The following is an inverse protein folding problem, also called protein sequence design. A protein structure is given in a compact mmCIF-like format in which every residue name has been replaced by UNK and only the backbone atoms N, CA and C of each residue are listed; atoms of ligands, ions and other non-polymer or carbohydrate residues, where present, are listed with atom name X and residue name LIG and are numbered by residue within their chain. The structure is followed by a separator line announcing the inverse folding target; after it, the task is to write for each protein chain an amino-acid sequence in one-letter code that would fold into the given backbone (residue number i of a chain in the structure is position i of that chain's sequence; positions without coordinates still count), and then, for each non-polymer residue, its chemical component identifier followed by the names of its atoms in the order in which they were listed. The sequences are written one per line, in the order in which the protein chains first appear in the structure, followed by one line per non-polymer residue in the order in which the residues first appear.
data_IF_612649103209
#
_entry.id   IF_612649103209
#
_cell.length_a   1.000
_cell.length_b   1.000
_cell.length_c   1.000
_cell.angle_alpha   90.00
_cell.angle_beta   90.00
_cell.angle_gamma   90.00
#
_symmetry.space_group_name_H-M   'P 1'
#
loop_
_entity.id
_entity.type
_entity.pdbx_description
1 polymer ?
#
# COMPACT_ATOMS: atom_id res chain seq x y z
N UNK A 1 -12.96 -39.88 20.22
CA UNK A 1 -11.73 -38.90 19.82
C UNK A 1 -11.66 -37.81 20.97
N UNK A 2 -9.90 -37.79 21.65
CA UNK A 2 -9.70 -36.37 22.19
C UNK A 2 -9.96 -35.26 21.27
N UNK A 3 -9.67 -34.06 21.31
CA UNK A 3 -9.70 -33.24 20.60
C UNK A 3 -8.83 -32.10 20.93
N UNK A 4 -7.78 -31.68 20.94
CA UNK A 4 -6.92 -30.51 21.32
C UNK A 4 -7.45 -29.22 20.89
N UNK A 5 -8.13 -28.47 22.17
CA UNK A 5 -8.81 -26.93 22.48
C UNK A 5 -7.46 -26.43 21.95
N UNK A 6 -7.38 -25.11 20.93
CA UNK A 6 -6.61 -24.34 20.88
C UNK A 6 -6.84 -23.01 21.23
N UNK A 7 -6.05 -22.20 21.63
CA UNK A 7 -6.63 -20.77 21.66
C UNK A 7 -6.44 -19.92 20.45
N UNK A 8 -7.68 -19.07 20.17
CA UNK A 8 -7.53 -18.02 19.13
C UNK A 8 -6.17 -17.34 18.70
N UNK A 9 -6.08 -17.38 17.53
CA UNK A 9 -4.75 -16.52 17.34
C UNK A 9 -5.25 -14.87 17.20
N UNK A 10 -5.35 -14.26 18.38
CA UNK A 10 -5.69 -12.77 18.05
C UNK A 10 -5.11 -11.72 18.91
N UNK A 11 -5.30 -11.11 18.63
CA UNK A 11 -4.73 -9.52 19.01
C UNK A 11 -5.62 -9.02 20.21
N UNK A 12 -5.35 -7.85 21.35
CA UNK A 12 -5.83 -7.02 21.74
C UNK A 12 -6.18 -5.59 21.28
N UNK A 13 -7.02 -4.59 21.52
CA UNK A 13 -7.52 -3.39 21.57
C UNK A 13 -6.20 -2.48 20.72
N UNK A 14 -5.02 -2.53 21.62
CA UNK A 14 -3.71 -2.20 21.22
C UNK A 14 -3.41 -2.56 19.57
N UNK A 15 -3.38 -3.91 19.33
CA UNK A 15 -3.02 -4.33 18.02
C UNK A 15 -3.91 -3.64 17.22
N UNK A 16 -5.16 -3.47 17.56
CA UNK A 16 -6.10 -2.71 16.15
C UNK A 16 -5.62 -1.00 16.26
N UNK A 17 -5.00 -0.42 17.46
CA UNK A 17 -4.53 1.06 17.62
C UNK A 17 -3.35 0.63 16.48
N UNK A 18 -2.27 -0.34 16.90
CA UNK A 18 -1.36 -0.07 16.08
C UNK A 18 -0.98 -0.31 14.77
N UNK A 19 -2.72 -1.03 13.81
CA UNK A 19 -3.03 -1.37 12.59
C UNK A 19 -1.51 -2.47 11.80
N UNK A 20 -2.04 -2.31 10.31
CA UNK A 20 -1.11 -3.14 9.54
C UNK A 20 0.22 -3.01 9.44
N UNK A 21 0.62 -1.83 9.79
CA UNK A 21 2.09 -1.53 9.54
C UNK A 21 3.12 -1.84 10.86
N UNK A 22 1.97 -2.22 11.71
CA UNK A 22 3.12 -3.07 13.11
C UNK A 22 3.26 -4.58 13.00
N UNK A 23 2.48 -5.01 11.97
CA UNK A 23 2.37 -6.21 12.05
C UNK A 23 3.47 -6.70 10.53
N UNK A 24 3.32 -6.45 9.63
CA UNK A 24 4.23 -6.33 8.52
C UNK A 24 5.28 -5.27 7.76
N UNK A 25 5.54 -4.51 8.77
CA UNK A 25 6.04 -3.64 8.14
C UNK A 25 5.95 -2.83 7.40
N UNK A 26 7.06 -1.65 6.65
CA UNK A 26 6.81 -0.55 5.85
C UNK A 26 6.20 -1.64 4.62
N UNK A 27 6.00 -0.91 3.45
CA UNK A 27 5.17 -1.37 1.89
C UNK A 27 6.46 -0.09 1.34
N UNK A 28 7.07 -0.99 -0.09
CA UNK A 28 7.99 -0.31 -1.13
C UNK A 28 6.73 0.77 -1.80
N UNK A 29 7.12 1.63 -2.72
CA UNK A 29 6.77 2.09 -3.70
C UNK A 29 5.83 1.54 -5.00
N UNK A 30 7.18 0.49 -5.19
CA UNK A 30 6.69 0.42 -6.73
C UNK A 30 6.10 -1.50 -6.25
N UNK A 31 4.75 -1.10 -5.99
CA UNK A 31 3.89 -2.45 -5.64
C UNK A 31 3.75 -3.72 -6.95
N UNK A 32 3.87 -3.40 -8.25
CA UNK A 32 3.82 -4.67 -8.92
C UNK A 32 4.75 -5.24 -8.87
N UNK A 33 6.65 -4.75 -9.05
CA UNK A 33 7.97 -4.98 -9.21
C UNK A 33 8.32 -5.90 -7.87
N UNK A 34 7.53 -5.20 -6.29
CA UNK A 34 7.12 -5.84 -5.25
C UNK A 34 7.02 -7.18 -4.67
N UNK A 35 5.60 -7.21 -5.24
CA UNK A 35 4.56 -8.10 -5.20
C UNK A 35 5.08 -9.40 -6.30
N UNK A 36 5.77 -8.96 -7.15
CA UNK A 36 6.39 -10.15 -8.26
C UNK A 36 7.36 -10.33 -7.47
N UNK A 37 8.41 -9.80 -6.54
CA UNK A 37 9.59 -10.28 -5.93
C UNK A 37 9.10 -11.24 -4.78
N UNK A 38 7.83 -10.81 -4.21
CA UNK A 38 7.81 -11.24 -2.94
C UNK A 38 7.14 -12.96 -3.55
N UNK A 39 6.73 -13.60 -4.78
CA UNK A 39 5.85 -14.34 -4.69
C UNK A 39 7.48 -15.43 -5.91
N UNK A 40 8.48 -14.78 -6.07
CA UNK A 40 9.45 -15.41 -7.34
C UNK A 40 10.94 -15.42 -6.65
N UNK A 41 11.00 -15.00 -5.61
CA UNK A 41 12.20 -14.83 -5.01
C UNK A 41 12.87 -15.80 -4.09
N UNK A 42 13.61 -16.92 -4.58
CA UNK A 42 13.89 -18.05 -3.24
C UNK A 42 14.33 -17.42 -2.17
N UNK A 43 14.37 -17.80 -1.08
CA UNK A 43 13.82 -19.32 -0.62
C UNK A 43 12.17 -20.16 -1.17
N UNK A 44 11.44 -18.56 -0.83
CA UNK A 44 9.91 -18.73 -0.17
C UNK A 44 9.21 -19.10 -1.23
N UNK A 45 9.66 -18.30 -2.62
CA UNK A 45 8.97 -19.05 -4.01
C UNK A 45 8.54 -20.25 -3.99
N UNK A 46 9.37 -21.08 -3.53
CA UNK A 46 9.55 -22.22 -3.73
C UNK A 46 8.77 -23.59 -3.03
N UNK A 47 8.43 -22.82 -1.70
CA UNK A 47 8.25 -23.59 -0.68
C UNK A 47 6.53 -24.26 -0.99
N UNK A 48 6.88 -25.13 -0.92
CA UNK A 48 5.02 -25.69 -0.99
C UNK A 48 4.44 -26.13 0.45
N UNK A 49 3.30 -25.46 -0.18
CA UNK A 49 2.17 -25.69 0.85
C UNK A 49 0.76 -26.32 0.65
N UNK A 50 -0.09 -26.83 1.46
CA UNK A 50 -1.58 -27.23 0.52
C UNK A 50 -1.99 -26.79 1.50
N UNK A 51 -3.38 -26.18 1.06
CA UNK A 51 -4.83 -25.51 1.12
C UNK A 51 -5.77 -26.43 2.34
N UNK A 52 -5.86 -25.97 3.37
CA UNK A 52 -6.60 -26.81 4.68
C UNK A 52 -8.55 -27.05 4.11
N UNK A 53 -8.85 -26.13 3.03
CA UNK A 53 -10.26 -26.56 3.02
C UNK A 53 -10.39 -26.93 1.42
N UNK A 54 -9.26 -26.86 0.46
CA UNK A 54 -9.37 -27.24 -0.80
C UNK A 54 -8.42 -28.83 -1.23
N UNK A 55 -7.49 -28.74 -0.12
CA UNK A 55 -6.51 -29.87 -0.47
C UNK A 55 -5.65 -29.33 -2.07
N UNK A 56 -5.26 -28.55 -1.89
CA UNK A 56 -4.48 -28.10 -3.15
C UNK A 56 -2.77 -27.49 -2.35
N UNK A 57 -2.27 -28.41 -2.96
CA UNK A 57 -0.49 -28.56 -2.81
C UNK A 57 -0.58 -27.46 -4.65
N UNK A 58 0.41 -26.27 -3.54
CA UNK A 58 1.18 -24.94 -4.61
C UNK A 58 2.19 -24.22 -3.97
N UNK A 59 2.57 -23.82 -4.50
CA UNK A 59 3.89 -22.76 -4.29
C UNK A 59 3.48 -21.22 -4.36
N UNK A 60 4.15 -19.95 -3.85
CA UNK A 60 3.50 -18.79 -4.27
C UNK A 60 4.23 -18.21 -5.76
N UNK A 61 5.16 -19.04 -6.30
CA UNK A 61 5.59 -18.83 -7.44
C UNK A 61 4.63 -19.04 -8.49
N UNK A 62 4.06 -20.46 -7.86
CA UNK A 62 2.91 -21.08 -9.22
C UNK A 62 1.81 -19.91 -9.24
N UNK A 63 1.42 -20.16 -8.40
CA UNK A 63 -0.03 -19.17 -7.48
C UNK A 63 0.38 -17.90 -8.04
N UNK A 64 1.40 -17.14 -8.32
CA UNK A 64 1.83 -15.86 -9.08
C UNK A 64 1.55 -16.14 -10.52
N UNK A 65 2.23 -16.82 -11.01
CA UNK A 65 2.28 -17.25 -12.59
C UNK A 65 1.04 -17.64 -12.97
N UNK A 66 0.05 -18.33 -12.46
CA UNK A 66 -0.61 -18.73 -12.65
C UNK A 66 -1.93 -17.57 -13.19
N UNK A 67 -2.01 -16.81 -12.03
CA UNK A 67 -3.05 -15.63 -11.65
C UNK A 67 -2.68 -14.41 -12.74
N UNK A 68 -1.26 -14.61 -12.79
CA UNK A 68 -1.09 -13.52 -13.78
C UNK A 68 -1.17 -14.52 -15.98
N UNK A 69 -1.12 -15.46 -15.82
CA UNK A 69 -1.44 -16.10 -17.35
C UNK A 69 -2.41 -15.40 -17.65
N UNK A 70 -2.34 -14.93 -18.98
CA UNK A 70 -3.94 -14.66 -19.93
C UNK A 70 -4.49 -15.63 -20.04
N UNK A 71 -3.86 -17.02 -20.39
CA UNK A 71 -5.14 -18.11 -20.78
C UNK A 71 -4.92 -19.16 -19.39
N UNK A 72 -5.57 -18.84 -18.54
CA UNK A 72 -4.73 -19.76 -17.65
C UNK A 72 -6.04 -21.00 -17.25
N UNK A 73 -5.16 -22.45 -17.67
CA UNK A 73 -5.64 -23.43 -17.33
C UNK A 73 -6.16 -23.67 -16.34
N UNK A 74 -8.13 -23.72 -15.89
CA UNK A 74 -7.84 -24.03 -14.43
C UNK A 74 -8.08 -25.46 -14.79
N UNK A 75 -7.42 -25.90 -13.71
CA UNK A 75 -7.18 -27.72 -12.90
C UNK A 75 -8.26 -27.58 -12.26
N UNK A 76 -9.40 -28.30 -12.70
CA UNK A 76 -10.66 -28.75 -11.91
C UNK A 76 -9.88 -29.74 -10.39
N UNK A 77 -9.59 -29.29 -9.50
CA UNK A 77 -9.21 -29.97 -8.32
C UNK A 77 -10.54 -30.06 -7.66
N UNK A 78 -10.70 -30.88 -7.13
CA UNK A 78 -12.35 -31.67 -6.15
C UNK A 78 -11.99 -30.81 -5.24
N UNK A 79 -12.72 -29.97 -4.99
CA UNK A 79 -12.96 -28.61 -3.96
C UNK A 79 -13.88 -30.16 -2.86
N UNK A 80 -13.84 -29.82 -1.41
CA UNK A 80 -14.70 -29.79 0.00
C UNK A 80 -16.22 -28.93 -0.62
N UNK A 81 -17.01 -29.45 -1.14
CA UNK A 81 -18.17 -28.41 -1.51
C UNK A 81 -18.33 -28.68 -3.05
N UNK A 82 -17.83 -28.88 -3.78
CA UNK A 82 -18.02 -29.29 -5.13
C UNK A 82 -18.07 -27.94 -6.41
N UNK A 83 -17.33 -26.78 -5.64
CA UNK A 83 -16.95 -25.16 -6.49
C UNK A 83 -15.79 -26.31 -7.13
N UNK A 84 -15.95 -26.31 -8.83
CA UNK A 84 -14.67 -25.79 -9.29
C UNK A 84 -13.78 -24.96 -9.04
N UNK A 85 -12.70 -25.13 -9.06
CA UNK A 85 -11.44 -23.77 -8.85
C UNK A 85 -11.49 -23.39 -10.54
N UNK A 86 -11.69 -21.83 -10.17
CA UNK A 86 -11.70 -21.28 -12.11
C UNK A 86 -10.58 -19.55 -11.59
N UNK A 87 -9.64 -19.87 -12.48
CA UNK A 87 -8.33 -18.58 -12.32
C UNK A 87 -9.36 -17.59 -13.09
N UNK A 88 -9.84 -16.56 -12.40
CA UNK A 88 -10.75 -15.45 -13.28
C UNK A 88 -9.41 -14.27 -14.66
N UNK A 89 -9.80 -14.00 -15.25
CA UNK A 89 -8.58 -13.16 -16.21
C UNK A 89 -8.91 -11.65 -15.79
N UNK A 90 -7.40 -10.92 -14.78
CA UNK A 90 -7.35 -9.82 -14.39
C UNK A 90 -8.30 -9.17 -15.55
N UNK A 91 -8.05 -8.69 -16.95
CA UNK A 91 -8.50 -7.97 -17.62
C UNK A 91 -10.07 -7.94 -17.59
N UNK A 92 -10.68 -8.66 -17.49
CA UNK A 92 -11.96 -8.97 -17.20
C UNK A 92 -12.14 -8.19 -16.06
N UNK A 93 -11.58 -8.70 -14.80
CA UNK A 93 -12.30 -8.38 -13.79
C UNK A 93 -12.08 -6.46 -13.07
N UNK A 94 -10.78 -6.07 -14.08
CA UNK A 94 -11.25 -4.71 -14.32
C UNK A 94 -12.13 -4.02 -14.82
N UNK A 95 -13.37 -4.70 -15.94
CA UNK A 95 -14.57 -4.32 -16.72
C UNK A 95 -15.56 -4.10 -15.83
N UNK A 96 -15.58 -5.15 -14.77
CA UNK A 96 -16.62 -5.08 -13.34
C UNK A 96 -17.19 -3.58 -13.21
N UNK A 97 -18.31 -3.42 -13.00
CA UNK A 97 -18.78 -2.07 -12.11
C UNK A 97 -18.58 -2.06 -10.84
N UNK A 98 -18.59 -3.27 -9.93
CA UNK A 98 -17.74 -3.11 -8.59
C UNK A 98 -16.24 -2.41 -9.18
N UNK A 99 -15.52 -3.03 -9.61
CA UNK A 99 -14.08 -2.20 -9.78
C UNK A 99 -14.02 -0.98 -10.45
N UNK A 100 -14.99 -0.44 -11.22
CA UNK A 100 -14.75 0.76 -11.82
C UNK A 100 -15.20 1.46 -10.84
N UNK A 101 -16.05 1.28 -9.95
CA UNK A 101 -16.76 2.25 -8.97
C UNK A 101 -15.75 2.48 -7.88
N UNK A 102 -14.97 1.24 -7.47
CA UNK A 102 -14.19 1.19 -6.31
C UNK A 102 -12.49 2.06 -6.64
N UNK A 103 -12.29 2.62 -8.34
CA UNK A 103 -11.41 2.63 -8.91
C UNK A 103 -10.48 1.27 -8.98
N UNK A 104 -10.32 0.30 -9.01
CA UNK A 104 -9.41 -0.56 -8.60
C UNK A 104 -8.09 -0.53 -9.63
N UNK A 105 -7.22 -0.31 -9.56
CA UNK A 105 -6.12 -0.86 -9.65
C UNK A 105 -6.04 -2.04 -10.18
N UNK A 106 -4.96 -2.50 -11.42
CA UNK A 106 -4.52 -4.02 -12.03
C UNK A 106 -3.97 -4.69 -10.69
N UNK A 107 -2.87 -3.82 -10.05
CA UNK A 107 -2.49 -5.02 -9.24
C UNK A 107 -3.33 -5.03 -7.65
N UNK A 108 -4.36 -4.10 -7.59
CA UNK A 108 -5.63 -4.91 -6.26
C UNK A 108 -6.13 -5.83 -6.94
N UNK A 109 -6.95 -5.83 -7.96
CA UNK A 109 -7.19 -6.85 -8.94
C UNK A 109 -6.70 -8.35 -8.51
N UNK A 110 -5.10 -7.89 -8.43
CA UNK A 110 -4.23 -9.32 -9.14
C UNK A 110 -4.29 -9.48 -7.51
N UNK A 111 -4.16 -9.07 -6.49
CA UNK A 111 -4.43 -9.30 -4.84
C UNK A 111 -5.12 -10.26 -4.49
N UNK A 112 -6.78 -9.61 -4.89
CA UNK A 112 -7.90 -10.00 -4.31
C UNK A 112 -7.69 -11.88 -5.23
N UNK A 113 -7.81 -11.59 -6.47
CA UNK A 113 -7.24 -13.04 -6.92
C UNK A 113 -6.53 -14.35 -6.23
N UNK A 114 -4.66 -13.54 -6.45
CA UNK A 114 -4.14 -14.31 -5.25
C UNK A 114 -5.18 -14.79 -3.85
N UNK A 115 -5.69 -13.92 -3.39
CA UNK A 115 -6.13 -13.98 -1.82
C UNK A 115 -7.38 -14.87 -1.89
N UNK A 116 -8.18 -14.88 -2.69
CA UNK A 116 -9.16 -16.06 -3.00
C UNK A 116 -8.56 -17.69 -3.77
N UNK A 117 -7.55 -17.55 -4.05
CA UNK A 117 -6.93 -18.77 -4.43
C UNK A 117 -6.17 -19.13 -3.21
N UNK A 118 -5.29 -20.09 -3.16
CA UNK A 118 -4.13 -20.61 -2.62
C UNK A 118 -4.05 -19.85 -0.88
N UNK A 119 -3.66 -18.38 -1.71
CA UNK A 119 -2.40 -17.35 -1.24
C UNK A 119 -3.40 -16.53 0.19
N UNK A 120 -4.38 -17.44 0.52
CA UNK A 120 -5.20 -16.76 1.72
C UNK A 120 -4.49 -17.34 3.06
N UNK A 121 -3.85 -18.81 2.74
CA UNK A 121 -3.65 -19.40 4.10
C UNK A 121 -1.79 -18.58 4.25
N UNK A 122 -0.94 -18.72 3.31
CA UNK A 122 0.01 -17.97 3.69
C UNK A 122 -0.48 -16.34 4.25
N UNK A 123 -0.79 -15.96 3.45
CA UNK A 123 -1.09 -14.45 3.99
C UNK A 123 -1.82 -13.89 5.24
N UNK A 124 -2.66 -15.15 5.78
CA UNK A 124 -3.06 -15.29 6.96
C UNK A 124 -2.47 -15.55 7.66
N UNK A 125 -1.37 -16.53 7.70
CA UNK A 125 -0.46 -17.22 8.79
C UNK A 125 0.72 -16.02 9.03
N UNK A 126 0.90 -15.47 7.98
CA UNK A 126 1.73 -14.55 8.25
C UNK A 126 1.05 -13.08 8.95
N UNK A 127 -0.20 -12.82 8.42
CA UNK A 127 -0.92 -11.83 9.76
C UNK A 127 -0.86 -12.24 10.99
N UNK A 128 -1.45 -13.74 11.54
CA UNK A 128 -1.37 -14.11 12.72
C UNK A 128 -0.37 -14.82 13.14
N UNK A 129 0.69 -14.48 12.95
CA UNK A 129 2.04 -15.23 13.12
C UNK A 129 2.01 -16.73 13.66
N UNK A 130 0.59 -17.48 12.74
CA UNK A 130 0.25 -19.09 13.25
C UNK A 130 -0.09 -19.97 12.23
N UNK A 131 0.12 -21.09 11.84
CA UNK A 131 1.03 -21.77 13.15
C UNK A 131 2.57 -21.10 13.20
N UNK A 132 3.36 -21.03 14.12
CA UNK A 132 4.37 -20.09 14.68
C UNK A 132 5.47 -20.76 14.02
N UNK A 133 5.70 -22.20 13.13
CA UNK A 133 6.63 -22.66 12.68
C UNK A 133 6.67 -22.59 11.16
N UNK A 134 5.59 -22.14 11.05
CA UNK A 134 5.43 -21.40 9.11
C UNK A 134 5.49 -20.30 9.17
N UNK A 135 5.03 -18.96 10.29
CA UNK A 135 5.54 -18.11 10.26
C UNK A 135 6.59 -17.82 10.87
N UNK A 136 7.64 -18.71 11.09
CA UNK A 136 8.92 -18.10 11.39
C UNK A 136 9.71 -18.47 9.94
N UNK A 137 9.36 -19.81 9.25
CA UNK A 137 10.28 -19.88 7.92
C UNK A 137 10.27 -18.85 6.68
N UNK A 138 8.93 -17.75 6.89
CA UNK A 138 8.97 -16.59 6.03
C UNK A 138 9.40 -15.67 6.86
N UNK A 139 9.57 -15.65 8.47
CA UNK A 139 10.55 -14.22 9.30
C UNK A 139 11.70 -14.44 8.81
N UNK A 140 12.53 -15.99 9.24
CA UNK A 140 13.62 -16.53 8.87
C UNK A 140 14.63 -16.42 7.57
N UNK A 141 13.56 -16.01 6.56
CA UNK A 141 13.86 -15.82 5.33
C UNK A 141 12.98 -14.03 4.79
N UNK A 142 13.24 -13.42 5.36
CA UNK A 142 12.87 -11.72 5.60
C UNK A 142 11.86 -11.61 4.61
N UNK A 143 10.66 -12.34 3.97
CA UNK A 143 9.40 -12.26 3.20
C UNK A 143 8.10 -12.55 3.61
N UNK A 144 7.53 -11.43 4.33
CA UNK A 144 6.48 -11.63 4.97
C UNK A 144 5.10 -10.81 3.99
N UNK A 145 5.46 -10.69 3.02
CA UNK A 145 4.40 -10.41 1.51
C UNK A 145 4.01 -8.88 2.32
N UNK A 146 5.00 -7.77 2.33
CA UNK A 146 4.41 -6.62 2.91
C UNK A 146 3.61 -5.31 1.62
N UNK A 147 4.38 -5.75 0.92
CA UNK A 147 3.43 -4.87 -0.64
C UNK A 147 2.22 -5.51 -1.11
N UNK A 148 2.19 -7.07 -1.07
CA UNK A 148 1.35 -8.05 -1.47
C UNK A 148 -0.26 -7.31 -0.59
N UNK A 149 0.24 -7.74 0.62
CA UNK A 149 -1.17 -7.67 1.80
C UNK A 149 -1.64 -6.13 1.83
N UNK A 150 -0.56 -5.69 1.86
CA UNK A 150 -1.04 -3.70 1.53
C UNK A 150 -2.14 -3.86 0.36
N UNK A 151 -1.53 -3.99 -0.42
CA UNK A 151 -2.16 -3.59 -1.82
C UNK A 151 -3.60 -4.56 -1.92
N UNK A 152 -3.57 -5.62 -1.26
CA UNK A 152 -4.90 -6.94 -0.76
C UNK A 152 -5.63 -5.70 0.06
N UNK A 153 -5.23 -4.99 1.27
CA UNK A 153 -6.03 -4.31 2.49
C UNK A 153 -6.86 -2.91 1.25
N UNK A 154 -5.93 -2.10 0.64
CA UNK A 154 -6.06 -1.14 -0.19
C UNK A 154 -7.29 -1.73 -0.89
N UNK A 155 -7.57 -2.77 -1.65
CA UNK A 155 -8.28 -3.36 -2.32
C UNK A 155 -9.49 -3.60 -2.31
N UNK A 156 -9.61 -4.24 -0.63
CA UNK A 156 -10.78 -4.30 0.33
C UNK A 156 -11.42 -3.60 0.79
N UNK A 157 -10.48 -2.38 0.91
CA UNK A 157 -11.42 -0.95 1.61
C UNK A 157 -12.14 -0.28 0.32
N UNK A 158 -11.00 0.23 -0.68
CA UNK A 158 -12.17 0.15 -2.27
C UNK A 158 -12.98 -0.44 -2.25
N UNK A 159 -13.35 -1.85 -2.55
CA UNK A 159 -14.35 -2.91 -2.79
C UNK A 159 -15.44 -2.32 -1.29
N UNK A 160 -15.19 -2.27 -0.19
CA UNK A 160 -15.96 -1.85 0.52
C UNK A 160 -17.13 -1.30 1.16
N UNK A 161 -16.18 0.04 0.13
CA UNK A 161 -16.74 1.43 0.07
C UNK A 161 -18.19 1.17 -1.20
N UNK A 162 -17.78 0.70 -2.17
CA UNK A 162 -18.88 0.45 -3.27
C UNK A 162 -19.84 -0.87 -2.75
N UNK A 163 -19.38 -1.60 -2.03
CA UNK A 163 -20.61 -3.37 -1.75
C UNK A 163 -21.63 -2.17 -1.13
N UNK A 164 -22.80 -3.52 -1.89
CA UNK A 164 -24.47 -2.96 -1.37
C UNK A 164 -24.24 -3.66 0.05
N UNK A 165 -25.00 -3.31 0.91
CA UNK A 165 -25.39 -3.62 2.07
C UNK A 165 -26.92 -3.12 2.21
N UNK A 166 -27.71 -3.89 2.25
CA UNK A 166 -29.14 -3.70 2.63
C UNK A 166 -29.10 -4.11 4.49
N UNK A 167 -30.46 -3.50 5.00
CA UNK A 167 -30.36 -3.85 6.58
C UNK A 167 -30.64 -4.63 7.27
N UNK A 168 -31.05 -5.91 6.21
CA UNK A 168 -31.34 -7.46 6.49
C UNK A 168 -29.81 -7.98 6.01
N UNK A 169 -28.77 -7.41 5.70
CA UNK A 169 -27.59 -7.94 5.24
C UNK A 169 -27.15 -8.61 6.72
N UNK A 170 -27.01 -10.05 6.68
CA UNK A 170 -26.08 -10.53 7.91
C UNK A 170 -25.08 -11.06 7.19
N UNK A 171 -23.69 -11.49 8.27
CA UNK A 171 -22.45 -12.26 7.78
C UNK A 171 -22.13 -12.87 8.21
N UNK A 172 -22.17 -14.13 8.27
CA UNK A 172 -21.39 -15.51 9.27
C UNK A 172 -19.86 -15.70 8.68
N UNK A 173 -19.52 -16.31 10.26
CA UNK A 173 -18.28 -16.93 9.81
C UNK A 173 -18.30 -18.01 11.36
N UNK A 174 -17.45 -19.25 10.67
CA UNK A 174 -17.49 -20.49 11.37
C UNK A 174 -16.44 -20.47 11.96
N UNK A 175 -15.93 -20.52 13.31
CA UNK A 175 -14.69 -21.21 13.76
C UNK A 175 -14.38 -22.13 13.80
N UNK A 176 -13.97 -23.26 12.79
CA UNK A 176 -13.54 -24.90 12.76
C UNK A 176 -13.60 -25.39 13.87
N UNK A 177 -14.25 -25.34 15.09
CA UNK A 177 -14.62 -26.13 16.16
C UNK A 177 -13.48 -26.46 17.04
N UNK A 178 -12.41 -26.30 17.00
CA UNK A 178 -11.33 -26.63 18.00
C UNK A 178 -10.88 -25.23 18.21
N UNK A 179 -11.21 -24.34 18.07
CA UNK A 179 -10.77 -22.66 18.78
C UNK A 179 -11.51 -22.05 19.64
N UNK A 180 -10.91 -22.68 20.84
CA UNK A 180 -11.84 -21.21 21.71
C UNK A 180 -11.28 -19.56 21.74
N UNK A 181 -12.26 -18.90 21.61
CA UNK A 181 -12.33 -17.33 21.82
C UNK A 181 -11.78 -16.95 22.88
N UNK A 182 -11.06 -15.59 23.52
CA UNK A 182 -10.51 -16.18 24.38
C UNK A 182 -10.92 -15.30 25.67
N UNK A 183 -10.59 -15.34 27.07
CA UNK A 183 -11.15 -14.94 28.02
C UNK A 183 -11.47 -13.70 28.19
N UNK A 184 -10.66 -12.77 27.49
CA UNK A 184 -10.83 -10.89 27.11
C UNK A 184 -12.11 -10.64 25.93
N UNK A 185 -12.42 -12.04 25.05
CA UNK A 185 -13.57 -11.54 24.78
C UNK A 185 -15.07 -11.27 25.02
N UNK A 186 -14.99 -12.09 26.22
CA UNK A 186 -16.41 -12.03 27.17
C UNK A 186 -16.40 -10.91 28.47
N UNK A 187 -14.96 -11.15 28.62
CA UNK A 187 -15.15 -10.69 30.43
C UNK A 187 -14.90 -8.99 29.67
N UNK A 188 -15.60 -7.68 30.61
CA UNK A 188 -15.26 -6.55 30.34
C UNK A 188 -14.21 -5.75 31.15
N UNK A 189 -13.48 -5.19 30.66
CA UNK A 189 -12.15 -4.34 31.72
C UNK A 189 -12.78 -3.46 32.48
N UNK A 190 -12.27 -2.42 33.46
CA UNK A 190 -12.51 -1.50 34.41
C UNK A 190 -13.18 -0.80 33.28
N UNK A 191 -13.31 -0.21 32.22
CA UNK A 191 -14.00 0.29 31.15
C UNK A 191 -15.29 0.11 30.91
N UNK A 192 -15.48 -1.21 30.90
CA UNK A 192 -16.74 -2.06 30.28
C UNK A 192 -16.48 -2.45 28.99
N UNK A 193 -15.17 -2.66 28.42
CA UNK A 193 -14.85 -2.73 27.18
C UNK A 193 -14.28 -4.28 27.16
N UNK A 194 -14.66 -4.67 25.87
CA UNK A 194 -14.44 -6.34 25.79
C UNK A 194 -14.28 -6.84 24.41
N UNK A 195 -13.63 -7.80 24.01
CA UNK A 195 -13.29 -8.00 22.33
C UNK A 195 -11.68 -8.59 22.24
N UNK A 196 -12.34 -8.57 20.46
CA UNK A 196 -10.42 -9.01 20.08
C UNK A 196 -10.23 -8.22 18.92
N UNK A 197 -8.55 -8.58 18.29
CA UNK A 197 -8.43 -8.28 17.11
C UNK A 197 -8.20 -9.64 16.47
N UNK A 198 -8.98 -9.17 15.30
CA UNK A 198 -8.57 -10.17 14.08
C UNK A 198 -7.32 -9.69 13.42
N UNK A 199 -5.92 -10.63 13.47
CA UNK A 199 -5.19 -9.77 12.85
C UNK A 199 -5.01 -10.60 11.50
N UNK A 200 -5.49 -11.73 10.78
CA UNK A 200 -5.89 -11.80 9.42
C UNK A 200 -6.89 -11.50 8.75
N UNK A 201 -7.35 -11.12 7.36
CA UNK A 201 -8.11 -10.69 6.70
C UNK A 201 -9.02 -11.89 7.50
N UNK A 202 -10.59 -11.27 7.48
CA UNK A 202 -11.71 -12.08 8.43
C UNK A 202 -12.81 -12.16 6.97
N UNK A 203 -12.44 -13.61 6.61
CA UNK A 203 -13.45 -14.01 5.31
C UNK A 203 -14.90 -14.50 6.20
N UNK A 204 -15.88 -13.69 5.78
CA UNK A 204 -17.53 -13.97 6.02
C UNK A 204 -18.10 -14.27 4.81
N UNK A 205 -19.51 -14.95 5.13
CA UNK A 205 -20.58 -14.94 3.89
C UNK A 205 -21.86 -14.71 4.17
N UNK A 206 -22.76 -14.28 3.19
CA UNK A 206 -24.27 -13.92 3.62
C UNK A 206 -25.23 -15.47 3.73
N UNK A 207 -24.82 -16.41 3.74
CA UNK A 207 -24.84 -17.74 3.43
C UNK A 207 -25.03 -18.25 4.91
N UNK A 208 -25.81 -18.47 5.85
CA UNK A 208 -25.70 -19.26 6.73
C UNK A 208 -25.18 -20.43 7.61
N UNK A 209 -25.80 -21.26 6.27
CA UNK A 209 -25.33 -22.39 6.61
C UNK A 209 -24.17 -23.03 5.58
N UNK A 210 -23.55 -22.22 5.19
CA UNK A 210 -22.05 -22.17 4.67
C UNK A 210 -21.02 -22.12 5.66
N UNK A 211 -21.68 -20.85 6.49
CA UNK A 211 -20.74 -21.00 7.82
C UNK A 211 -21.04 -21.71 8.89
N UNK A 212 -21.97 -22.94 9.25
CA UNK A 212 -22.33 -23.88 9.84
C UNK A 212 -21.27 -24.80 9.04
N UNK A 213 -21.46 -24.98 8.11
CA UNK A 213 -20.30 -26.52 7.40
C UNK A 213 -18.67 -25.78 7.70
N UNK A 214 -17.98 -24.69 8.15
CA UNK A 214 -17.09 -24.34 8.66
C UNK A 214 -16.91 -24.30 9.90
N UNK A 215 -18.32 -24.33 10.75
CA UNK A 215 -18.14 -24.41 12.37
C UNK A 215 -17.44 -25.31 13.27
N UNK A 216 -17.66 -26.65 12.77
CA UNK A 216 -17.14 -27.71 13.02
C UNK A 216 -17.90 -28.72 13.71
N UNK A 217 -19.45 -28.88 13.26
CA UNK A 217 -20.54 -29.32 14.42
C UNK A 217 -20.52 -30.65 13.07
N UNK A 218 -20.72 -30.52 11.74
CA UNK A 218 -20.57 -32.00 10.92
C UNK A 218 -19.14 -33.11 11.59
N UNK A 219 -18.15 -32.27 12.35
CA UNK A 219 -16.91 -33.40 12.66
C UNK A 219 -17.38 -33.50 14.20
N UNK A 220 -18.13 -33.44 14.55
CA UNK A 220 -18.30 -33.07 15.77
C UNK A 220 -17.57 -32.63 16.48
N UNK A 221 -17.11 -31.50 16.28
CA UNK A 221 -16.01 -30.86 16.90
C UNK A 221 -16.52 -30.16 18.36
N UNK A 222 -15.74 -29.93 19.45
CA UNK A 222 -15.95 -29.55 21.02
C UNK A 222 -16.69 -28.21 20.89
N UNK A 223 -16.40 -26.78 20.29
CA UNK A 223 -16.89 -26.18 20.10
C UNK A 223 -17.45 -25.08 18.71
N UNK A 224 -18.27 -25.83 18.24
CA UNK A 224 -19.41 -25.39 17.35
C UNK A 224 -19.64 -24.06 16.96
N UNK A 225 -19.08 -23.00 16.88
CA UNK A 225 -19.19 -21.54 16.88
C UNK A 225 -19.27 -21.11 15.33
N UNK A 226 -20.49 -19.97 15.35
CA UNK A 226 -20.86 -19.27 14.35
C UNK A 226 -20.52 -17.95 14.89
N UNK A 227 -19.60 -17.08 14.33
CA UNK A 227 -20.20 -15.35 14.70
C UNK A 227 -21.41 -14.67 13.57
N UNK A 228 -22.21 -14.49 14.25
CA UNK A 228 -23.13 -13.28 13.04
C UNK A 228 -22.88 -11.95 13.49
N UNK A 229 -22.33 -11.47 11.95
CA UNK A 229 -22.13 -9.71 12.16
C UNK A 229 -23.04 -8.97 11.37
N UNK A 230 -23.48 -8.06 12.06
CA UNK A 230 -24.21 -7.19 11.55
C UNK A 230 -23.63 -6.09 10.73
N UNK A 231 -23.91 -6.10 9.48
CA UNK A 231 -22.99 -4.67 8.49
C UNK A 231 -23.37 -3.58 8.97
N UNK A 232 -22.64 -2.75 9.10
CA UNK A 232 -23.04 -1.58 9.08
C UNK A 232 -22.64 -0.28 7.80
N UNK A 233 -22.93 1.34 7.75
CA UNK A 233 -22.71 2.14 6.68
C UNK A 233 -21.19 1.89 6.55
N UNK A 234 -20.49 2.17 7.63
CA UNK A 234 -19.28 2.08 7.55
C UNK A 234 -18.44 0.79 7.74
N UNK A 235 -18.36 -0.03 8.57
CA UNK A 235 -17.95 -1.23 9.12
C UNK A 235 -18.74 -2.09 8.13
N UNK A 236 -18.08 -2.14 7.18
CA UNK A 236 -18.66 -3.78 6.44
C UNK A 236 -17.17 -4.13 5.28
N UNK A 237 -17.81 -5.39 5.49
CA UNK A 237 -16.88 -6.25 4.39
C UNK A 237 -16.93 -6.03 2.90
N UNK A 238 -15.77 -6.43 2.48
CA UNK A 238 -16.03 -6.25 0.71
C UNK A 238 -16.30 -7.59 0.25
N UNK A 239 -17.46 -7.39 -0.66
CA UNK A 239 -17.80 -8.29 -1.47
C UNK A 239 -17.01 -8.38 -2.50
N UNK A 240 -16.09 -9.69 -2.70
CA UNK A 240 -15.29 -10.40 -3.61
C UNK A 240 -15.75 -11.36 -4.22
N UNK A 241 -17.07 -11.69 -4.34
CA UNK A 241 -17.45 -13.26 -5.01
C UNK A 241 -16.87 -13.28 -6.61
N UNK A 242 -17.11 -11.61 -6.88
CA UNK A 242 -16.92 -11.67 -8.70
C UNK A 242 -15.54 -12.09 -9.00
N UNK A 243 -14.88 -11.85 -8.24
CA UNK A 243 -13.16 -11.99 -8.00
C UNK A 243 -12.64 -13.02 -7.90
N UNK A 244 -13.47 -13.98 -6.80
CA UNK A 244 -13.03 -15.05 -6.45
C UNK A 244 -12.62 -16.61 -6.92
N UNK A 245 -11.55 -17.08 -6.86
CA UNK A 245 -11.16 -18.75 -7.68
C UNK A 245 -12.07 -19.54 -7.51
N UNK A 246 -13.33 -19.21 -6.55
CA UNK A 246 -14.69 -20.10 -6.81
C UNK A 246 -15.55 -19.26 -6.65
N UNK A 247 -16.12 -19.23 -8.09
CA UNK A 247 -17.28 -18.88 -8.30
C UNK A 247 -18.87 -18.72 -7.44
N UNK A 248 -18.79 -19.91 -6.72
CA UNK A 248 -19.89 -20.62 -5.54
C UNK A 248 -20.17 -19.73 -4.32
N UNK A 249 -18.62 -19.04 -4.27
CA UNK A 249 -18.67 -18.65 -2.88
C UNK A 249 -19.17 -17.15 -2.79
N UNK A 250 -20.05 -17.01 -2.21
CA UNK A 250 -20.40 -15.48 -1.55
C UNK A 250 -19.76 -15.05 -0.52
N UNK A 251 -18.60 -14.69 -0.33
CA UNK A 251 -17.58 -14.47 -0.04
C UNK A 251 -17.48 -13.16 0.23
N UNK A 252 -17.63 -12.42 1.42
CA UNK A 252 -17.00 -10.90 1.96
C UNK A 252 -16.19 -11.17 3.17
N UNK A 253 -14.96 -10.08 2.86
CA UNK A 253 -14.00 -9.83 3.46
C UNK A 253 -13.51 -8.64 4.39
N UNK A 254 -13.87 -9.13 5.61
CA UNK A 254 -12.99 -7.68 5.92
C UNK A 254 -11.37 -7.37 6.27
N UNK A 255 -10.73 -6.11 6.64
CA UNK A 255 -9.45 -5.82 6.56
C UNK A 255 -8.44 -6.88 7.78
N UNK A 256 -7.54 -6.66 7.50
CA UNK A 256 -6.94 -6.91 8.73
C UNK A 256 -6.62 -6.34 9.82
N UNK A 257 -6.49 -6.80 10.80
CA UNK A 257 -6.47 -6.04 12.50
C UNK A 257 -8.10 -4.94 13.04
N UNK A 258 -9.09 -5.80 12.24
CA UNK A 258 -10.45 -5.31 12.41
C UNK A 258 -10.44 -5.79 14.11
N UNK A 259 -11.34 -5.03 14.81
CA UNK A 259 -11.81 -5.45 16.05
C UNK A 259 -13.17 -5.81 16.04
N UNK A 260 -13.29 -7.02 16.87
CA UNK A 260 -14.87 -7.62 17.11
C UNK A 260 -15.16 -7.45 19.11
N UNK A 261 -16.36 -7.51 18.45
CA UNK A 261 -17.34 -7.05 20.06
C UNK A 261 -18.44 -7.85 20.18
N UNK A 262 -18.70 -8.71 21.32
CA UNK A 262 -19.88 -8.79 21.32
C UNK A 262 -21.06 -8.34 21.25
N UNK A 263 -21.77 -8.21 20.32
CA UNK A 263 -23.22 -7.26 20.21
C UNK A 263 -24.52 -7.98 21.42
N UNK A 264 -24.32 -9.01 21.82
CA UNK A 264 -25.67 -9.26 22.44
C UNK A 264 -25.02 -10.43 22.90
N UNK A 265 -25.77 -11.39 23.81
CA UNK A 265 -26.16 -12.60 24.30
C UNK A 265 -25.79 -13.42 23.04
N UNK A 266 -25.14 -14.98 23.20
CA UNK A 266 -25.11 -15.69 22.57
C UNK A 266 -26.26 -16.63 22.58
N UNK A 267 -26.35 -17.27 21.38
CA UNK A 267 -27.60 -18.21 21.56
C UNK A 267 -27.27 -20.06 21.34
N UNK A 268 -27.97 -20.78 21.76
CA UNK A 268 -27.67 -22.49 21.12
C UNK A 268 -29.00 -22.38 20.45
N UNK A 269 -28.21 -23.00 19.08
CA UNK A 269 -29.11 -23.37 18.13
C UNK A 269 -29.14 -24.96 17.75
N UNK A 270 -30.36 -25.61 17.23
CA UNK A 270 -30.28 -27.15 17.33
C UNK A 270 -30.28 -27.34 15.89
N UNK A 271 -29.04 -27.61 15.46
CA UNK A 271 -29.56 -28.33 13.78
C UNK A 271 -29.44 -30.01 13.40
N UNK A 272 -29.71 -30.27 11.94
CA UNK A 272 -29.77 -31.63 12.06
C UNK A 272 -28.07 -32.05 12.25
N UNK A 273 -27.20 -31.48 12.52
CA UNK A 273 -25.88 -31.93 12.52
C UNK A 273 -25.48 -31.72 14.11
N UNK A 274 -25.69 -31.41 15.28
CA UNK A 274 -25.57 -30.80 16.64
C UNK A 274 -25.98 -29.47 17.41
N UNK A 275 -25.55 -28.90 18.09
CA UNK A 275 -25.90 -27.84 18.72
C UNK A 275 -24.76 -27.06 18.01
N UNK A 276 -25.15 -25.53 17.88
CA UNK A 276 -23.91 -25.09 17.36
C UNK A 276 -24.38 -23.67 18.55
N UNK A 277 -22.95 -22.75 19.10
CA UNK A 277 -23.11 -21.39 19.63
C UNK A 277 -22.92 -20.50 18.26
N UNK A 278 -24.35 -19.39 18.76
CA UNK A 278 -24.35 -18.40 17.67
C UNK A 278 -24.03 -17.29 18.51
N UNK A 279 -22.74 -16.55 18.02
CA UNK A 279 -22.17 -15.45 18.78
C UNK A 279 -22.66 -13.83 17.89
N UNK A 280 -23.46 -12.90 18.31
CA UNK A 280 -23.48 -11.72 17.27
C UNK A 280 -22.73 -10.41 17.60
N UNK A 281 -21.80 -10.31 16.92
CA UNK A 281 -20.43 -9.45 17.07
C UNK A 281 -20.83 -8.24 16.12
N UNK A 282 -20.17 -7.23 16.49
CA UNK A 282 -20.01 -5.83 15.90
C UNK A 282 -18.83 -6.03 15.50
N UNK A 283 -18.31 -5.76 14.60
CA UNK A 283 -16.91 -5.47 13.90
C UNK A 283 -16.73 -4.08 13.66
N UNK A 284 -15.33 -3.49 13.88
CA UNK A 284 -14.76 -2.32 13.76
C UNK A 284 -13.75 -2.48 12.31
N UNK A 285 -13.73 -2.19 11.40
CA UNK A 285 -13.15 -2.07 10.29
C UNK A 285 -11.83 -1.35 10.15
N UNK A 286 -10.23 -1.87 10.10
CA UNK A 286 -8.98 -1.19 10.85
C UNK A 286 -8.95 -0.20 9.30
N UNK A 287 -9.52 0.36 9.06
CA UNK A 287 -9.37 1.65 7.97
C UNK A 287 -8.18 2.39 8.21
N UNK A 288 -7.35 2.30 9.02
CA UNK A 288 -6.05 3.24 9.17
C UNK A 288 -4.84 3.27 7.74
N UNK A 289 -5.16 1.89 7.28
CA UNK A 289 -4.13 1.73 6.16
C UNK A 289 -4.12 2.57 5.00
N UNK A 290 -3.52 3.39 4.87
CA UNK A 290 -3.50 3.74 3.05
C UNK A 290 -3.84 3.19 1.83
N UNK A 291 -5.28 3.74 1.05
CA UNK A 291 -4.55 2.85 -0.11
C UNK A 291 -3.65 3.26 -0.79
N UNK A 292 -3.75 2.43 -2.15
CA UNK A 292 -2.92 2.59 -3.54
C UNK A 292 -2.21 3.63 -3.38
N UNK A 293 -3.89 4.59 -3.77
CA UNK A 293 -3.87 5.98 -4.56
C UNK A 293 -3.51 7.22 -3.36
N UNK A 294 -3.81 7.19 -2.63
CA UNK A 294 -3.15 7.81 -1.34
C UNK A 294 -1.79 7.75 -0.80
N UNK A 295 -1.48 6.36 -1.06
CA UNK A 295 0.12 6.36 -0.60
C UNK A 295 0.86 6.74 -1.82
N UNK A 296 0.12 6.81 -3.26
CA UNK A 296 1.16 7.79 -4.38
C UNK A 296 1.08 8.59 -4.12
N UNK A 297 0.13 9.19 -3.96
CA UNK A 297 -0.58 10.77 -3.77
C UNK A 297 0.17 11.40 -2.26
N UNK A 298 0.62 10.84 -1.46
CA UNK A 298 1.52 11.03 -0.38
C UNK A 298 3.27 11.06 -0.55
N UNK A 299 3.41 10.39 -1.45
CA UNK A 299 4.87 10.44 -2.16
C UNK A 299 5.07 11.65 -2.85
N UNK A 300 4.15 12.08 -4.08
CA UNK A 300 4.15 13.06 -4.64
C UNK A 300 4.44 14.63 -3.67
N UNK A 301 3.38 14.42 -2.49
CA UNK A 301 3.42 15.59 -1.47
C UNK A 301 4.39 15.72 -1.19
N UNK A 302 5.00 14.41 -0.56
CA UNK A 302 6.06 14.88 0.20
C UNK A 302 7.51 15.49 -0.61
N UNK A 303 7.51 14.80 -1.99
CA UNK A 303 8.77 15.27 -2.80
C UNK A 303 8.06 17.20 -3.27
N UNK A 304 6.93 17.15 -3.37
CA UNK A 304 6.70 18.47 -3.67
C UNK A 304 6.96 19.05 -2.40
N UNK A 305 6.70 19.06 -1.44
CA UNK A 305 7.58 19.68 0.29
C UNK A 305 8.15 19.81 -0.10
N UNK A 306 9.08 19.07 -0.06
CA UNK A 306 10.80 18.68 -0.16
C UNK A 306 11.04 19.75 -1.03
N UNK A 307 10.50 19.98 -2.16
CA UNK A 307 11.56 20.71 -3.38
C UNK A 307 10.86 22.44 -2.88
N UNK A 308 10.05 22.68 -2.07
CA UNK A 308 9.08 24.01 -1.93
C UNK A 308 10.00 24.72 -1.21
N UNK A 309 10.87 23.36 0.07
CA UNK A 309 11.63 24.05 0.90
C UNK A 309 13.32 24.35 0.26
N UNK A 310 13.34 23.54 -0.90
CA UNK A 310 14.84 23.76 -1.50
C UNK A 310 14.37 25.11 -2.07
N UNK A 311 13.35 25.64 -3.24
CA UNK A 311 13.20 26.59 -3.82
C UNK A 311 13.27 28.16 -2.51
N UNK A 312 12.60 27.82 -1.38
CA UNK A 312 12.88 28.71 -0.37
C UNK A 312 14.32 28.97 -0.02
N UNK A 313 14.81 28.35 0.26
CA UNK A 313 16.64 28.13 0.71
C UNK A 313 17.47 28.99 -0.25
N UNK A 314 17.27 28.39 -1.40
CA UNK A 314 17.34 29.39 -3.15
C UNK A 314 17.16 30.78 -3.08
N UNK A 315 16.23 31.10 -2.47
CA UNK A 315 15.48 32.51 -2.79
C UNK A 315 16.44 33.49 -1.57
N UNK A 316 16.40 32.45 -0.18
CA UNK A 316 16.84 33.26 1.01
C UNK A 316 18.69 33.64 0.31
N UNK A 317 19.41 32.52 -0.26
CA UNK A 317 20.78 32.85 -0.51
C UNK A 317 20.59 33.74 -1.35
N UNK A 318 19.95 33.81 -2.63
CA UNK A 318 20.10 34.18 -4.18
C UNK A 318 20.27 36.13 -3.39
N UNK A 319 18.54 36.09 -2.93
CA UNK A 319 18.10 37.65 -2.28
C UNK A 319 19.30 37.97 -1.44
N UNK A 320 20.19 37.11 -0.54
CA UNK A 320 20.94 37.91 0.19
C UNK A 320 21.93 38.74 -0.71
N UNK A 321 22.14 38.11 -1.74
CA UNK A 321 23.20 38.89 -3.11
C UNK A 321 22.92 40.40 -3.01
N UNK A 322 21.78 40.71 -3.06
CA UNK A 322 20.90 42.26 -3.54
C UNK A 322 21.41 43.40 -3.18
N UNK A 323 22.42 42.94 -1.74
CA UNK A 323 22.57 44.49 -0.81
C UNK A 323 23.94 44.32 -0.56
N UNK A 324 24.67 42.93 -1.34
CA UNK A 324 25.88 42.82 -1.24
C UNK A 324 26.86 43.87 -2.09
N UNK A 325 27.95 44.87 -1.55
CA UNK A 325 28.95 45.23 -2.36
C UNK A 325 29.15 44.78 -3.74
N UNK A 326 29.51 43.45 -3.45
CA UNK A 326 29.85 42.53 -5.00
C UNK A 326 28.97 42.41 -5.68
N UNK A 327 27.64 42.51 -5.42
CA UNK A 327 26.59 42.92 -6.27
C UNK A 327 26.16 44.15 -7.36
N UNK A 328 26.51 44.83 -6.56
CA UNK A 328 26.25 46.74 -6.69
C UNK A 328 27.33 46.74 -7.80
N UNK A 329 28.83 46.42 -7.38
CA UNK A 329 29.89 47.32 -7.91
C UNK A 329 29.91 46.56 -9.43
N UNK A 330 29.27 45.37 -9.19
CA UNK A 330 29.34 44.19 -10.55
C UNK A 330 28.35 44.79 -11.62
N UNK A 331 26.96 45.53 -11.14
CA UNK A 331 25.98 45.81 -11.68
C UNK A 331 26.68 47.44 -12.96
N UNK A 332 27.45 48.03 -11.73
CA UNK A 332 27.91 49.31 -12.38
C UNK A 332 29.00 49.45 -13.15
N UNK A 333 29.53 47.92 -13.52
CA UNK A 333 31.05 47.76 -14.44
C UNK A 333 30.45 47.01 -15.34
N UNK A 334 28.79 46.63 -15.46
CA UNK A 334 28.33 45.51 -16.67
C UNK A 334 27.87 46.95 -17.50
N UNK A 335 28.87 46.65 -19.10
CA UNK A 335 28.44 47.30 -19.90
C UNK A 335 26.97 46.94 -20.30
N UNK A 336 26.55 46.41 -19.84
CA UNK A 336 25.08 46.17 -21.00
C UNK A 336 23.66 45.83 -19.86
N UNK A 337 23.67 46.72 -18.65
CA UNK A 337 23.44 47.08 -17.31
C UNK A 337 22.33 47.86 -17.74
N UNK A 338 21.96 49.02 -18.54
CA UNK A 338 20.49 49.87 -18.87
C UNK A 338 19.72 49.37 -18.30
N UNK A 339 18.53 48.87 -18.54
CA UNK A 339 17.43 48.71 -17.62
C UNK A 339 17.15 47.89 -16.22
N UNK A 340 18.32 47.18 -16.62
CA UNK A 340 18.29 45.75 -15.62
C UNK A 340 18.77 46.31 -14.29
N UNK A 341 18.23 45.52 -13.16
CA UNK A 341 18.86 45.68 -11.87
C UNK A 341 19.13 43.95 -11.34
N UNK A 342 19.76 44.17 -10.39
CA UNK A 342 19.99 43.17 -9.29
C UNK A 342 19.19 42.38 -9.15
N UNK A 343 18.21 43.17 -8.43
CA UNK A 343 16.95 42.78 -7.63
C UNK A 343 15.72 41.91 -8.76
N UNK A 344 16.05 42.26 -9.81
CA UNK A 344 15.18 41.88 -11.27
C UNK A 344 15.54 40.48 -11.91
N UNK A 345 17.55 40.35 -12.04
CA UNK A 345 18.18 39.06 -11.97
C UNK A 345 17.86 38.06 -11.33
N UNK A 346 17.98 38.61 -10.00
CA UNK A 346 17.61 37.60 -8.34
C UNK A 346 16.01 36.64 -9.13
N UNK A 347 15.25 37.87 -9.10
CA UNK A 347 14.10 37.57 -9.43
C UNK A 347 13.48 36.52 -10.72
N UNK A 348 14.33 36.50 -11.70
CA UNK A 348 14.32 35.81 -12.79
C UNK A 348 14.83 34.82 -12.56
N UNK A 349 15.43 34.82 -11.86
CA UNK A 349 16.44 33.22 -10.90
C UNK A 349 15.28 32.33 -10.67
N UNK A 350 14.92 33.04 -9.60
CA UNK A 350 13.78 32.43 -9.11
C UNK A 350 12.57 31.90 -9.63
N UNK A 351 11.98 32.95 -10.51
CA UNK A 351 11.01 32.56 -11.53
C UNK A 351 11.01 31.31 -12.08
N UNK A 352 12.53 31.13 -12.54
CA UNK A 352 13.08 30.06 -13.54
C UNK A 352 12.70 28.46 -12.86
N UNK A 353 13.21 28.56 -11.36
CA UNK A 353 13.35 27.54 -10.38
C UNK A 353 12.17 27.26 -9.88
N UNK A 354 10.69 28.61 -9.94
CA UNK A 354 9.68 28.13 -9.76
C UNK A 354 8.85 27.50 -10.77
N UNK A 355 9.31 28.16 -11.91
CA UNK A 355 8.95 26.87 -13.43
C UNK A 355 8.84 25.28 -13.29
N UNK A 356 10.38 24.52 -12.98
CA UNK A 356 10.85 23.77 -12.70
C UNK A 356 9.54 22.93 -11.62
N UNK A 357 9.32 23.63 -10.45
CA UNK A 357 8.59 22.97 -9.62
C UNK A 357 7.30 23.26 -9.99
N UNK A 358 6.86 23.94 -10.27
CA UNK A 358 5.50 23.53 -11.31
C UNK A 358 5.73 22.76 -12.36
N UNK A 359 6.17 22.15 -12.86
CA UNK A 359 6.24 21.34 -13.66
C UNK A 359 6.74 19.46 -13.46
N UNK A 360 7.19 19.57 -11.89
CA UNK A 360 6.69 18.75 -10.84
C UNK A 360 5.55 18.40 -9.99
N UNK A 361 5.00 19.77 -10.01
CA UNK A 361 3.27 19.56 -9.37
C UNK A 361 2.62 19.15 -10.78
N UNK A 362 2.78 19.23 -12.15
CA UNK A 362 1.81 18.85 -12.81
C UNK A 362 2.20 17.37 -13.46
N UNK A 363 3.45 16.54 -12.52
CA UNK A 363 3.50 15.13 -13.10
C UNK A 363 2.50 14.24 -12.34
N UNK A 364 2.02 13.18 -12.67
CA UNK A 364 1.00 12.52 -11.95
C UNK A 364 1.47 11.73 -10.96
N UNK A 365 0.76 11.33 -9.92
CA UNK A 365 1.22 10.66 -8.71
C UNK A 365 1.80 9.09 -8.66
N UNK A 366 1.45 8.51 -9.61
CA UNK A 366 2.24 7.40 -9.96
C UNK A 366 3.29 7.20 -10.59
N UNK A 367 4.29 8.68 -11.34
CA UNK A 367 5.33 8.54 -11.80
C UNK A 367 6.09 9.24 -10.73
N UNK A 368 5.69 9.29 -9.06
CA UNK A 368 6.39 9.46 -8.50
C UNK A 368 6.85 7.79 -7.01
N UNK A 369 6.11 6.82 -7.61
CA UNK A 369 6.34 5.68 -7.40
C UNK A 369 7.25 4.95 -8.55
N UNK A 370 7.65 5.36 -9.45
CA UNK A 370 8.21 4.47 -10.46
C UNK A 370 9.70 5.08 -10.06
N UNK A 371 10.59 3.92 -9.92
CA UNK A 371 11.87 4.21 -9.74
C UNK A 371 13.00 4.67 -10.19
N UNK A 372 12.55 4.96 -11.66
CA UNK A 372 13.56 4.97 -12.37
C UNK A 372 13.03 7.07 -12.56
N UNK A 373 11.65 7.77 -12.58
CA UNK A 373 10.71 8.71 -13.05
C UNK A 373 11.22 9.51 -11.75
N UNK A 374 11.12 8.75 -10.75
CA UNK A 374 11.12 9.63 -9.16
C UNK A 374 12.66 9.94 -9.20
N UNK A 375 13.37 8.96 -9.25
CA UNK A 375 15.13 8.94 -9.14
C UNK A 375 15.44 10.37 -9.80
N UNK A 376 15.01 10.71 -11.29
CA UNK A 376 15.26 11.44 -12.29
C UNK A 376 14.50 13.16 -11.65
N UNK A 377 13.00 13.08 -10.98
CA UNK A 377 12.94 14.19 -10.43
C UNK A 377 13.63 14.45 -9.26
N UNK A 378 14.17 13.72 -8.07
CA UNK A 378 15.10 13.76 -7.44
C UNK A 378 16.51 14.72 -7.98
N UNK A 379 17.16 14.31 -8.85
CA UNK A 379 18.19 14.85 -9.63
C UNK A 379 17.96 16.44 -10.01
N UNK A 380 16.79 16.22 -10.54
CA UNK A 380 15.93 17.57 -11.36
C UNK A 380 16.00 18.60 -10.66
N UNK A 381 15.35 18.61 -9.30
CA UNK A 381 15.46 19.05 -8.05
C UNK A 381 16.70 19.28 -7.12
N UNK A 382 17.84 18.36 -7.24
CA UNK A 382 19.22 19.20 -7.08
C UNK A 382 19.72 19.69 -7.74
N UNK A 383 19.62 19.56 -8.91
CA UNK A 383 20.57 20.13 -10.38
C UNK A 383 19.85 21.79 -10.47
N UNK A 384 18.09 21.95 -9.74
CA UNK A 384 17.86 23.67 -9.78
C UNK A 384 18.74 24.06 -8.83
N UNK A 385 18.83 23.87 -7.73
CA UNK A 385 19.47 23.90 -6.77
C UNK A 385 20.91 24.57 -7.45
N UNK A 386 22.20 23.64 -7.43
CA UNK A 386 23.17 24.49 -8.08
C UNK A 386 23.70 25.03 -9.31
N UNK A 387 21.89 24.62 -10.18
CA UNK A 387 21.98 25.89 -11.64
C UNK A 387 21.66 26.72 -11.10
N UNK A 388 20.73 27.49 -10.21
CA UNK A 388 20.46 28.71 -9.66
C UNK A 388 21.64 29.29 -9.10
N UNK A 389 22.56 28.77 -8.21
CA UNK A 389 23.38 29.28 -7.66
C UNK A 389 24.31 29.73 -8.43
N UNK A 390 24.77 28.87 -9.28
CA UNK A 390 25.68 28.71 -10.39
C UNK A 390 25.41 29.94 -11.75
N UNK A 391 24.09 30.40 -12.05
CA UNK A 391 23.72 31.36 -12.78
C UNK A 391 23.89 32.55 -11.87
N UNK A 392 23.73 32.77 -10.74
CA UNK A 392 23.88 33.83 -9.72
C UNK A 392 25.47 34.64 -9.73
N UNK A 393 26.36 33.33 -9.58
CA UNK A 393 27.85 33.35 -9.53
C UNK A 393 28.62 33.51 -10.64
N UNK A 394 27.82 32.92 -11.91
CA UNK A 394 28.30 33.24 -13.16
C UNK A 394 28.82 34.59 -13.90
N UNK A 395 27.43 35.42 -13.14
CA UNK A 395 27.78 37.14 -13.21
C UNK A 395 28.44 37.71 -12.70
N UNK A 396 28.67 37.04 -11.58
CA UNK A 396 29.29 37.74 -10.28
C UNK A 396 31.22 37.72 -10.67
N UNK A 397 31.18 36.63 -10.58
CA UNK A 397 32.88 35.78 -10.90
C UNK A 397 33.32 36.19 -12.47
N UNK A 398 32.82 36.21 -13.62
CA UNK A 398 32.88 36.92 -15.21
C UNK A 398 32.72 37.50 -15.78
N UNK A 399 33.68 38.67 -15.18
CA UNK A 399 33.80 39.82 -15.84
C UNK A 399 34.05 40.20 -16.76
N UNK A 400 34.24 39.48 -17.80
CA UNK A 400 34.93 39.37 -19.06
C UNK A 400 33.88 39.17 -20.23
N UNK A 401 32.96 38.26 -19.83
CA UNK A 401 32.18 37.59 -21.01
C UNK A 401 30.70 36.95 -20.06
N UNK A 402 30.64 37.21 -18.94
CA UNK A 402 28.95 37.49 -18.48
C UNK A 402 28.30 38.96 -18.07
N UNK A 403 27.55 38.93 -19.29
CA UNK A 403 27.04 40.30 -18.93
C UNK A 403 25.44 40.23 -18.68
N UNK A 404 24.50 41.15 -17.92
CA UNK A 404 23.51 40.59 -17.36
C UNK A 404 22.18 40.41 -18.60
N UNK A 405 22.70 41.33 -18.73
CA UNK A 405 21.55 41.54 -20.24
C UNK A 405 21.20 40.22 -21.08
N UNK A 406 22.54 39.30 -20.87
CA UNK A 406 22.07 37.76 -21.80
C UNK A 406 21.97 37.31 -20.77
N UNK A 407 21.79 37.44 -19.53
CA UNK A 407 22.04 36.30 -18.85
C UNK A 407 20.58 36.03 -17.96
N UNK A 408 19.92 37.45 -18.23
CA UNK A 408 18.50 37.72 -17.46
C UNK A 408 17.37 36.03 -18.28
N UNK A 409 17.01 36.34 -19.74
CA UNK A 409 16.57 35.21 -20.22
C UNK A 409 17.08 33.96 -20.36
N UNK A 410 18.70 33.68 -19.90
CA UNK A 410 19.20 32.76 -20.16
C UNK A 410 18.49 31.14 -19.19
N UNK A 411 18.44 30.07 -19.82
CA UNK A 411 17.84 28.64 -18.63
C UNK A 411 19.23 28.80 -17.95
N UNK A 412 18.52 28.36 -16.99
CA UNK A 412 19.42 27.75 -15.93
C UNK A 412 20.80 26.55 -16.23
N UNK A 413 19.99 25.62 -16.71
CA UNK A 413 21.03 24.77 -17.47
C UNK A 413 22.64 25.35 -18.42
N UNK A 414 21.76 26.07 -19.46
CA UNK A 414 22.88 26.66 -20.09
C UNK A 414 23.82 27.67 -19.62
N UNK A 415 23.53 28.48 -18.66
CA UNK A 415 24.39 29.02 -17.81
C UNK A 415 25.52 28.33 -17.23
N UNK A 416 25.06 27.37 -16.68
CA UNK A 416 25.18 26.40 -15.06
C UNK A 416 26.63 25.61 -16.29
N UNK A 417 26.41 25.31 -17.56
CA UNK A 417 27.20 24.10 -18.38
C UNK A 417 28.55 25.28 -18.70
N UNK A 418 27.88 26.70 -18.83
CA UNK A 418 29.08 27.78 -19.58
C UNK A 418 29.70 27.96 -18.21
N UNK A 419 29.73 28.26 -16.87
CA UNK A 419 30.64 28.52 -15.53
C UNK A 419 31.26 27.35 -15.43
N UNK A 420 30.41 25.95 -16.05
CA UNK A 420 31.80 24.64 -15.84
C UNK A 420 33.01 24.55 -16.77
N UNK A 421 32.42 25.06 -18.17
CA UNK A 421 33.57 24.92 -18.93
C UNK A 421 34.64 26.42 -19.04
N UNK A 422 34.00 27.70 -18.49
CA UNK A 422 34.79 28.89 -17.58
C UNK A 422 35.68 28.43 -16.43
N UNK A 423 35.30 27.61 -15.70
CA UNK A 423 35.75 27.05 -14.58
C UNK A 423 37.09 26.39 -14.80
N UNK A 424 37.02 25.20 -15.35
CA UNK A 424 37.89 24.09 -16.37
C UNK A 424 39.01 24.60 -16.90
N UNK A 425 38.69 25.98 -17.93
CA UNK A 425 39.64 26.76 -18.64
C UNK A 425 40.65 27.51 -17.06
N UNK A 426 39.84 28.09 -16.09
CA UNK A 426 41.08 28.72 -15.52
C UNK A 426 41.45 28.28 -14.37
N UNK A 427 40.92 26.63 -14.56
CA UNK A 427 42.00 25.85 -13.39
C UNK A 427 42.84 25.29 -14.39
N UNK A 428 42.95 25.23 -15.89
CA UNK A 428 43.69 24.68 -16.64
C UNK A 428 45.03 26.11 -16.70
N UNK A 429 44.47 27.72 -17.02
CA UNK A 429 45.80 28.45 -16.94
C UNK A 429 46.41 28.35 -15.61
N UNK A 430 46.07 27.95 -14.35
CA UNK A 430 46.21 27.93 -12.90
C UNK A 430 47.34 26.95 -12.72
N UNK A 431 47.08 26.04 -13.32
CA UNK A 431 47.90 24.50 -12.76
C UNK A 431 49.47 25.05 -13.31
N UNK A 432 50.48 24.84 -11.95
CA UNK A 432 51.73 25.64 -12.74
C UNK A 432 52.29 24.17 -13.39
N UNK A 433 53.06 24.62 -14.31
CA UNK A 433 54.10 23.78 -14.81
C UNK A 433 55.32 22.90 -13.80
#
# INVERSE_FOLDING_TARGET
RKFELSAMSCGSIQDFHAGLQKRIGSCCANFERAMQLEHCTEPVSTRRFETSNYSHLTTPMDEWKLVLDPNPISKSTSAIHGNARRIPIIDNLLKLESAKRARLERIEVIAIVLYTGPMFQVYNTILRKYPTEEYKFFEDNRNLFPATIFVLVSAIQKLSRVTSYSADLRLYRGLGGCVALPEAFYARDENGCSGLTEWGCMSTTSIREVAIDYCGVKKLRPLPIVLEIRGGSVDKGACIQEYSQYPGEKEYLFVPCSFLEQASHHSLEITKDGIVIVIPVRVNANLKTMTVDEYMQQQKSMHISSFRYVIEEIKQQVLSEETKLKAIKRLETDPTAGPHSVKAFLDDIITKCNSVYQDHQAVKSADYIDEKKFRKLVLDMVDVRMMAISKLQEWLDNKSSSFIAYRMNAELRTVHRRRITFLAQQLATSSPD
#
